data_IF_996281252397
#
_entry.id   IF_996281252397
#
_cell.length_a   1.000
_cell.length_b   1.000
_cell.length_c   1.000
_cell.angle_alpha   90.00
_cell.angle_beta   90.00
_cell.angle_gamma   90.00
#
_symmetry.space_group_name_H-M   'P 1'
#
loop_
_entity.id
_entity.type
_entity.pdbx_description
1 polymer ?
#
# COMPACT_ATOMS: atom_id res chain seq x y z
N UNK A 1 -19.44 32.43 -15.58
CA UNK A 1 -19.78 31.24 -16.25
C UNK A 1 -20.37 30.26 -15.36
N UNK A 2 -21.74 29.95 -15.80
CA UNK A 2 -22.95 28.99 -14.89
C UNK A 2 -22.13 27.67 -15.28
N UNK A 3 -22.85 26.37 -14.53
CA UNK A 3 -22.82 25.37 -15.36
C UNK A 3 -22.53 25.46 -16.90
N UNK A 4 -21.83 24.29 -17.08
CA UNK A 4 -21.91 24.15 -18.58
C UNK A 4 -23.07 23.83 -19.68
N UNK A 5 -23.56 23.46 -18.99
CA UNK A 5 -24.78 22.47 -20.29
C UNK A 5 -26.33 23.15 -19.20
N UNK A 6 -26.69 23.48 -18.12
CA UNK A 6 -27.68 24.03 -17.39
C UNK A 6 -27.55 25.58 -17.10
N UNK A 7 -26.34 25.80 -16.95
CA UNK A 7 -26.10 27.21 -16.61
C UNK A 7 -25.57 28.34 -18.05
N UNK A 8 -25.83 29.69 -17.69
CA UNK A 8 -25.54 31.03 -18.48
C UNK A 8 -24.67 31.73 -17.86
N UNK A 9 -23.73 32.66 -18.58
CA UNK A 9 -23.24 34.09 -18.07
C UNK A 9 -24.18 34.47 -16.67
N UNK A 10 -23.29 34.97 -16.13
CA UNK A 10 -24.11 35.53 -14.68
C UNK A 10 -22.88 36.68 -14.09
N UNK A 11 -23.50 37.83 -14.02
CA UNK A 11 -22.25 39.27 -13.62
C UNK A 11 -22.86 39.33 -11.79
N UNK A 12 -21.50 38.78 -11.41
CA UNK A 12 -21.43 39.07 -9.90
C UNK A 12 -20.76 40.60 -9.59
N UNK A 13 -21.52 41.31 -8.92
CA UNK A 13 -21.91 42.90 -9.03
C UNK A 13 -20.87 42.91 -7.81
N UNK A 14 -21.08 42.07 -6.54
CA UNK A 14 -20.80 42.37 -5.27
C UNK A 14 -19.69 40.71 -4.72
N UNK A 15 -19.04 41.03 -3.65
CA UNK A 15 -18.37 39.88 -3.33
C UNK A 15 -19.31 38.82 -2.58
N UNK A 16 -20.29 39.61 -2.05
CA UNK A 16 -21.46 39.14 -0.82
C UNK A 16 -22.08 37.97 -1.52
N UNK A 17 -22.16 38.05 -3.12
CA UNK A 17 -23.19 37.75 -4.08
C UNK A 17 -22.99 36.64 -4.40
N UNK A 18 -21.55 36.06 -4.21
CA UNK A 18 -21.04 35.56 -5.18
C UNK A 18 -21.42 33.87 -5.61
N UNK A 19 -21.88 33.48 -4.43
CA UNK A 19 -22.43 32.22 -3.94
C UNK A 19 -23.55 32.27 -4.41
N UNK A 20 -24.45 33.01 -4.20
CA UNK A 20 -25.39 32.87 -4.59
C UNK A 20 -26.47 33.08 -5.93
N UNK A 21 -25.32 33.72 -6.26
CA UNK A 21 -25.44 34.21 -8.00
C UNK A 21 -24.65 32.59 -8.70
N UNK A 22 -23.69 31.95 -8.49
CA UNK A 22 -23.09 31.17 -8.84
C UNK A 22 -24.28 29.83 -8.59
N UNK A 23 -25.13 29.95 -7.59
CA UNK A 23 -25.97 29.13 -7.66
C UNK A 23 -27.24 29.26 -8.26
N UNK A 24 -27.93 30.01 -9.05
CA UNK A 24 -28.77 30.20 -9.55
C UNK A 24 -28.38 29.84 -10.95
N UNK A 25 -26.86 29.74 -11.46
CA UNK A 25 -26.66 29.13 -12.78
C UNK A 25 -26.20 27.88 -12.28
N UNK A 26 -26.35 26.84 -11.65
CA UNK A 26 -26.13 25.13 -11.45
C UNK A 26 -24.48 25.62 -10.44
N UNK A 27 -23.55 26.19 -9.96
CA UNK A 27 -23.06 26.21 -9.51
C UNK A 27 -22.75 26.24 -8.02
N UNK A 28 -22.85 25.46 -7.02
CA UNK A 28 -22.14 25.41 -5.32
C UNK A 28 -20.55 25.57 -5.27
N UNK A 29 -20.95 26.72 -5.26
CA UNK A 29 -18.49 26.80 -5.31
C UNK A 29 -18.42 26.60 -3.96
N UNK A 30 -19.33 26.43 -2.26
CA UNK A 30 -18.63 26.63 -1.50
C UNK A 30 -18.91 24.46 -1.42
N UNK A 31 -17.66 23.82 -1.22
CA UNK A 31 -16.83 22.65 -1.24
C UNK A 31 -17.93 21.67 -0.14
N UNK A 32 -17.59 22.58 0.98
CA UNK A 32 -18.80 22.03 2.33
C UNK A 32 -20.22 21.73 1.87
N UNK A 33 -21.02 22.71 1.21
CA UNK A 33 -22.23 22.67 1.15
C UNK A 33 -22.41 21.36 -0.20
N UNK A 34 -21.53 21.22 -1.02
CA UNK A 34 -21.39 20.30 -2.31
C UNK A 34 -21.54 18.40 -1.10
N UNK A 35 -20.51 18.81 -0.46
CA UNK A 35 -20.51 17.30 0.37
C UNK A 35 -22.26 17.01 0.92
N UNK A 36 -21.97 18.23 1.74
CA UNK A 36 -23.52 17.65 2.83
C UNK A 36 -24.60 17.47 1.72
N UNK A 37 -25.02 18.10 0.55
CA UNK A 37 -25.62 17.40 -0.65
C UNK A 37 -24.91 15.83 -1.07
N UNK A 38 -24.29 15.93 -1.18
CA UNK A 38 -23.68 14.55 -1.89
C UNK A 38 -24.38 13.33 -0.63
N UNK A 39 -23.72 13.66 1.00
CA UNK A 39 -24.13 12.77 1.98
C UNK A 39 -25.51 12.89 1.76
N UNK A 40 -26.43 13.74 1.85
CA UNK A 40 -28.09 13.80 2.07
C UNK A 40 -28.72 12.55 1.08
N UNK A 41 -28.47 13.21 -0.35
CA UNK A 41 -28.84 12.37 -0.97
C UNK A 41 -28.27 11.23 -1.24
N UNK A 42 -27.55 10.61 -0.80
CA UNK A 42 -26.91 8.85 -0.40
C UNK A 42 -27.95 8.70 0.47
N UNK A 43 -27.86 9.12 1.82
CA UNK A 43 -28.59 9.08 2.77
C UNK A 43 -30.13 8.56 2.52
N UNK A 44 -30.37 9.72 1.86
CA UNK A 44 -32.50 9.53 1.08
C UNK A 44 -32.07 8.06 0.60
N UNK A 45 -31.30 7.78 -0.71
CA UNK A 45 -31.00 6.25 -1.28
C UNK A 45 -31.09 5.41 -0.33
N UNK A 46 -30.08 4.89 0.62
CA UNK A 46 -30.04 4.32 1.66
C UNK A 46 -31.46 3.89 2.51
N UNK A 47 -32.42 4.76 2.67
CA UNK A 47 -33.68 4.73 4.10
C UNK A 47 -34.16 4.26 3.00
N UNK A 48 -34.41 4.51 1.48
CA UNK A 48 -35.81 4.15 0.48
C UNK A 48 -35.23 3.27 -0.02
N UNK A 49 -34.22 2.81 0.08
CA UNK A 49 -33.77 0.91 -0.86
C UNK A 49 -33.53 -0.06 0.17
N UNK A 50 -33.23 0.73 1.30
CA UNK A 50 -33.03 -0.56 2.39
C UNK A 50 -31.64 -1.20 2.50
N UNK A 51 -30.91 -0.28 2.10
CA UNK A 51 -29.23 -0.61 1.90
C UNK A 51 -28.41 0.27 2.82
N UNK A 52 -26.86 0.23 2.58
CA UNK A 52 -25.88 0.74 3.09
C UNK A 52 -24.94 1.02 2.19
N UNK A 53 -24.78 2.46 1.74
CA UNK A 53 -23.55 2.86 0.99
C UNK A 53 -22.32 2.94 1.95
N UNK A 54 -21.40 2.24 1.23
CA UNK A 54 -19.87 2.25 1.56
C UNK A 54 -19.05 3.66 1.22
N UNK A 55 -19.24 4.89 1.80
CA UNK A 55 -18.43 6.17 1.09
C UNK A 55 -17.35 6.03 1.90
N UNK A 56 -16.12 5.68 0.65
CA UNK A 56 -14.88 6.13 0.87
C UNK A 56 -14.81 7.49 0.96
N UNK A 57 -13.36 8.33 1.93
CA UNK A 57 -13.43 9.43 1.92
C UNK A 57 -12.57 9.99 0.50
N UNK A 58 -11.71 9.46 0.64
CA UNK A 58 -10.75 9.70 -0.76
C UNK A 58 -11.81 9.60 -1.89
N UNK A 59 -12.74 8.56 -2.24
CA UNK A 59 -13.33 8.42 -3.19
C UNK A 59 -14.42 10.15 -3.47
N UNK A 60 -14.96 9.84 -2.00
CA UNK A 60 -15.89 11.37 -2.09
C UNK A 60 -14.92 12.77 -2.13
N UNK A 61 -14.09 12.63 -1.61
CA UNK A 61 -13.21 13.76 -1.81
C UNK A 61 -12.82 13.95 -3.38
N UNK A 62 -12.54 13.46 -4.08
CA UNK A 62 -12.30 13.14 -5.75
C UNK A 62 -13.34 13.51 -6.26
N UNK A 63 -14.62 12.82 -5.95
CA UNK A 63 -16.07 13.14 -6.89
C UNK A 63 -16.42 14.64 -6.42
N UNK A 64 -16.62 14.83 -5.10
CA UNK A 64 -16.60 16.60 -4.80
C UNK A 64 -15.63 17.57 -5.61
N UNK A 65 -14.88 17.46 -6.12
CA UNK A 65 -13.76 18.26 -7.27
C UNK A 65 -14.74 17.82 -8.40
N UNK A 66 -15.03 16.98 -8.56
CA UNK A 66 -15.26 16.36 -9.84
C UNK A 66 -16.81 17.27 -10.48
N UNK A 67 -17.56 17.84 -9.89
CA UNK A 67 -18.82 17.91 -10.04
C UNK A 67 -19.31 19.29 -9.55
N UNK A 68 -19.90 20.46 -9.83
CA UNK A 68 -19.98 21.53 -9.68
C UNK A 68 -21.88 21.75 -9.09
N UNK A 69 -22.32 20.63 -9.46
CA UNK A 69 -23.82 20.43 -9.12
C UNK A 69 -24.57 18.72 -8.97
N UNK A 70 -24.16 18.29 -7.84
CA UNK A 70 -24.15 17.26 -7.48
C UNK A 70 -25.43 16.50 -7.47
N UNK A 71 -26.04 15.52 -8.36
CA UNK A 71 -27.02 14.96 -8.62
C UNK A 71 -26.68 13.41 -7.69
N UNK A 72 -26.98 12.36 -6.85
CA UNK A 72 -26.57 11.38 -6.65
C UNK A 72 -27.99 10.53 -7.43
N UNK A 73 -27.04 8.95 -7.66
CA UNK A 73 -28.39 8.14 -8.13
C UNK A 73 -27.96 6.91 -8.23
N UNK A 74 -28.81 5.89 -7.97
CA UNK A 74 -28.39 4.57 -8.18
C UNK A 74 -28.24 3.60 -9.41
N UNK A 75 -27.74 2.73 -9.68
CA UNK A 75 -27.47 2.39 -11.10
C UNK A 75 -26.95 0.45 -10.43
N UNK A 76 -27.43 0.15 -11.32
CA UNK A 76 -27.54 -1.79 -11.22
C UNK A 76 -26.98 -2.13 -12.36
N UNK A 77 -26.52 -3.50 -11.95
CA UNK A 77 -25.68 -4.79 -12.50
C UNK A 77 -26.12 -5.80 -12.87
N UNK A 78 -26.33 -7.08 -14.26
CA UNK A 78 -26.62 -8.04 -13.15
C UNK A 78 -26.25 -8.84 -12.13
N UNK A 79 -26.57 -9.44 -11.16
CA UNK A 79 -26.32 -10.09 -9.85
C UNK A 79 -25.18 -11.40 -10.64
N UNK A 80 -25.47 -11.70 -11.84
CA UNK A 80 -24.75 -12.79 -11.66
C UNK A 80 -23.01 -12.55 -11.92
N UNK A 81 -22.67 -11.25 -11.74
CA UNK A 81 -20.90 -10.74 -11.96
C UNK A 81 -20.74 -10.95 -10.07
N UNK A 82 -21.84 -10.89 -9.42
CA UNK A 82 -21.51 -11.62 -7.92
C UNK A 82 -20.74 -12.52 -7.66
N UNK A 83 -20.57 -13.78 -8.83
CA UNK A 83 -19.28 -14.87 -8.88
C UNK A 83 -18.61 -14.29 -8.58
N UNK A 84 -17.90 -13.23 -9.17
CA UNK A 84 -16.53 -12.62 -9.35
C UNK A 84 -16.13 -12.21 -8.22
N UNK A 85 -14.99 -12.33 -7.72
CA UNK A 85 -14.43 -11.86 -6.53
C UNK A 85 -14.73 -10.20 -6.31
N UNK A 86 -15.22 -10.16 -4.73
CA UNK A 86 -15.75 -8.69 -4.92
C UNK A 86 -14.90 -7.95 -4.59
N UNK A 87 -13.24 -8.01 -4.66
CA UNK A 87 -12.15 -6.84 -4.99
C UNK A 87 -11.76 -6.67 -6.26
N UNK A 88 -12.53 -7.31 -7.43
CA UNK A 88 -12.61 -6.93 -8.89
C UNK A 88 -13.89 -6.51 -8.80
N UNK A 89 -15.25 -6.00 -8.47
CA UNK A 89 -15.86 -5.45 -8.28
C UNK A 89 -16.43 -4.09 -7.78
N UNK A 90 -15.19 -3.90 -6.68
CA UNK A 90 -15.25 -2.25 -5.75
C UNK A 90 -13.85 -1.98 -6.74
N UNK A 91 -12.84 -2.41 -7.08
CA UNK A 91 -11.92 -2.05 -8.17
C UNK A 91 -12.89 -1.36 -9.53
N UNK A 92 -13.46 -2.24 -10.20
CA UNK A 92 -14.26 -1.36 -11.12
C UNK A 92 -15.15 -0.21 -10.74
N UNK A 93 -15.82 -0.26 -9.83
CA UNK A 93 -16.82 0.61 -9.15
C UNK A 93 -15.76 1.64 -9.01
N UNK A 94 -14.91 1.83 -7.91
CA UNK A 94 -14.10 2.92 -7.14
C UNK A 94 -13.33 3.70 -8.21
N UNK A 95 -12.37 2.61 -8.23
CA UNK A 95 -10.93 3.25 -8.88
C UNK A 95 -11.14 3.66 -9.86
N UNK A 96 -11.95 2.98 -10.63
CA UNK A 96 -12.14 3.27 -12.61
C UNK A 96 -13.41 3.93 -12.75
N UNK A 97 -14.41 3.89 -12.16
CA UNK A 97 -15.73 4.27 -12.51
C UNK A 97 -16.11 5.81 -11.25
N UNK A 98 -15.59 5.88 -10.50
CA UNK A 98 -15.62 6.51 -9.36
C UNK A 98 -17.36 6.34 -8.50
N UNK A 99 -17.59 5.34 -8.14
CA UNK A 99 -19.26 4.74 -8.24
C UNK A 99 -18.47 4.22 -6.65
N UNK A 100 -19.88 4.54 -5.50
CA UNK A 100 -19.52 4.09 -4.17
C UNK A 100 -20.56 2.60 -4.43
N UNK A 101 -20.01 1.98 -3.24
CA UNK A 101 -20.07 0.49 -3.27
C UNK A 101 -21.69 0.28 -2.42
N UNK A 102 -22.85 -0.35 -3.00
CA UNK A 102 -24.06 -0.25 -2.34
C UNK A 102 -23.91 -1.92 -1.52
N UNK A 103 -24.02 -2.14 -0.44
CA UNK A 103 -23.66 -3.16 0.21
C UNK A 103 -25.99 -3.60 1.14
N UNK A 104 -25.82 -4.50 1.39
CA UNK A 104 -27.10 -5.36 2.24
C UNK A 104 -26.39 -5.07 3.50
N UNK A 105 -27.81 -4.94 4.47
CA UNK A 105 -27.50 -4.78 5.97
C UNK A 105 -26.82 -5.35 6.89
N UNK A 106 -26.44 -6.63 6.16
CA UNK A 106 -25.74 -7.57 6.61
C UNK A 106 -23.98 -7.62 5.84
N UNK A 107 -23.84 -6.74 5.37
CA UNK A 107 -22.52 -6.04 4.88
C UNK A 107 -22.16 -6.93 3.38
N UNK A 108 -23.19 -7.88 2.79
CA UNK A 108 -22.53 -8.21 1.68
C UNK A 108 -22.98 -6.93 0.41
N UNK A 109 -22.09 -7.13 -0.31
CA UNK A 109 -21.91 -6.76 -1.66
C UNK A 109 -23.24 -7.00 -2.10
N UNK A 110 -24.14 -5.90 -3.19
CA UNK A 110 -25.72 -5.62 -3.64
C UNK A 110 -24.84 -5.28 -5.12
N UNK A 111 -25.53 -5.88 -6.58
CA UNK A 111 -25.75 -5.80 -7.60
C UNK A 111 -26.01 -4.22 -8.04
N UNK A 112 -25.43 -3.41 -7.54
CA UNK A 112 -26.02 -2.12 -6.98
C UNK A 112 -24.90 -0.88 -7.08
N UNK A 113 -24.84 0.38 -7.60
CA UNK A 113 -23.81 1.52 -7.26
C UNK A 113 -24.34 2.93 -7.15
N UNK A 114 -23.60 3.54 -6.72
CA UNK A 114 -23.76 4.68 -6.24
C UNK A 114 -23.41 6.01 -7.16
N UNK A 115 -23.80 6.79 -7.86
CA UNK A 115 -22.60 7.59 -8.78
C UNK A 115 -23.39 8.47 -8.71
N UNK A 116 -22.22 10.24 -8.85
CA UNK A 116 -22.85 11.53 -8.65
C UNK A 116 -22.64 12.10 -9.88
N UNK A 117 -24.00 12.52 -10.49
CA UNK A 117 -23.60 13.39 -11.91
C UNK A 117 -23.44 14.84 -11.30
N UNK A 118 -22.73 15.74 -12.66
CA UNK A 118 -22.30 17.40 -12.85
C UNK A 118 -23.77 17.15 -13.26
N UNK A 119 -24.68 17.75 -12.62
CA UNK A 119 -26.09 18.69 -13.02
C UNK A 119 -27.41 17.98 -12.50
N UNK A 120 -28.35 18.57 -12.82
CA UNK A 120 -29.79 18.07 -12.08
C UNK A 120 -30.50 16.44 -12.66
N UNK A 121 -31.60 16.17 -11.97
CA UNK A 121 -32.02 15.15 -11.90
C UNK A 121 -33.22 14.65 -13.45
N UNK A 122 -32.92 16.49 -14.60
CA UNK A 122 -33.29 16.07 -15.45
C UNK A 122 -32.75 15.11 -16.57
N UNK A 123 -33.83 14.08 -16.97
CA UNK A 123 -33.38 12.21 -17.73
C UNK A 123 -32.21 11.80 -16.86
N UNK A 124 -32.42 11.73 -15.94
CA UNK A 124 -31.52 10.79 -15.13
C UNK A 124 -31.54 9.51 -15.62
N UNK A 125 -32.61 8.87 -16.03
CA UNK A 125 -32.77 7.41 -16.36
C UNK A 125 -32.03 7.40 -17.87
N UNK A 126 -31.59 8.56 -18.40
CA UNK A 126 -30.75 8.05 -19.68
C UNK A 126 -28.99 8.25 -19.05
N UNK A 127 -29.19 8.63 -17.98
CA UNK A 127 -27.63 8.48 -17.56
C UNK A 127 -27.11 7.34 -16.58
N UNK A 128 -28.33 7.29 -16.01
CA UNK A 128 -28.40 5.51 -15.28
C UNK A 128 -27.97 4.10 -16.27
N UNK A 129 -28.29 4.27 -17.44
CA UNK A 129 -28.51 3.02 -18.38
C UNK A 129 -27.12 3.68 -18.96
N UNK A 130 -26.41 4.94 -19.22
CA UNK A 130 -25.61 5.31 -20.00
C UNK A 130 -24.08 4.58 -18.92
N UNK A 131 -24.68 4.76 -17.65
CA UNK A 131 -23.64 4.16 -16.52
C UNK A 131 -23.62 2.72 -16.29
N UNK A 132 -24.58 2.50 -15.99
CA UNK A 132 -24.66 0.70 -16.30
C UNK A 132 -23.94 0.19 -17.16
N UNK A 133 -24.24 0.27 -18.43
CA UNK A 133 -23.56 -0.07 -19.96
C UNK A 133 -22.19 0.03 -19.68
N UNK A 134 -21.39 1.42 -19.27
CA UNK A 134 -20.08 1.27 -18.90
C UNK A 134 -19.35 0.59 -18.09
N UNK A 135 -20.23 0.40 -16.66
CA UNK A 135 -19.58 -0.27 -15.97
C UNK A 135 -19.64 -2.30 -16.23
N UNK A 136 -21.11 -2.32 -17.02
CA UNK A 136 -20.90 -4.09 -17.43
C UNK A 136 -19.78 -4.05 -18.10
N UNK A 137 -19.50 -3.32 -19.15
CA UNK A 137 -18.23 -3.67 -20.10
C UNK A 137 -16.83 -4.20 -19.24
N UNK A 138 -16.64 -3.15 -17.79
CA UNK A 138 -15.70 -4.03 -16.93
C UNK A 138 -15.85 -4.92 -16.21
N UNK A 139 -17.56 -5.22 -16.36
CA UNK A 139 -17.41 -6.74 -14.96
C UNK A 139 -17.43 -7.77 -16.04
N UNK A 140 -17.99 -7.60 -17.16
CA UNK A 140 -17.82 -8.54 -18.32
C UNK A 140 -16.11 -9.01 -18.42
N UNK A 141 -14.70 -7.79 -18.78
CA UNK A 141 -14.10 -7.98 -18.80
C UNK A 141 -13.29 -9.01 -17.33
N UNK A 142 -13.58 -8.43 -16.17
CA UNK A 142 -13.55 -9.09 -14.99
C UNK A 142 -13.99 -10.38 -14.86
N UNK A 143 -15.62 -10.79 -15.21
CA UNK A 143 -15.42 -12.23 -15.32
C UNK A 143 -15.00 -12.77 -16.18
N UNK A 144 -14.47 -12.48 -17.81
CA UNK A 144 -13.35 -13.15 -18.22
C UNK A 144 -12.66 -13.53 -17.82
N UNK A 145 -11.70 -12.68 -17.33
CA UNK A 145 -10.08 -13.15 -16.97
C UNK A 145 -10.37 -14.11 -16.02
N UNK A 146 -11.73 -13.63 -14.80
CA UNK A 146 -11.81 -14.76 -13.49
C UNK A 146 -11.86 -16.27 -14.27
N UNK A 147 -12.26 -16.37 -15.21
CA UNK A 147 -12.62 -18.07 -15.25
C UNK A 147 -11.40 -18.18 -15.95
N UNK A 148 -10.81 -17.18 -17.42
CA UNK A 148 -9.89 -17.70 -17.94
C UNK A 148 -8.31 -17.83 -17.73
N UNK A 149 -8.01 -17.01 -16.01
CA UNK A 149 -7.11 -17.28 -15.39
C UNK A 149 -7.35 -18.54 -14.54
N UNK A 150 -8.25 -19.33 -14.08
CA UNK A 150 -8.55 -20.36 -13.71
C UNK A 150 -7.72 -21.81 -14.10
N UNK A 151 -7.57 -21.77 -15.51
CA UNK A 151 -7.06 -22.60 -16.80
C UNK A 151 -5.71 -22.99 -16.39
N UNK A 152 -4.87 -21.58 -15.95
CA UNK A 152 -3.34 -21.51 -15.69
C UNK A 152 -3.14 -22.04 -15.02
N UNK A 153 -2.07 -23.16 -15.07
CA UNK A 153 -0.89 -23.71 -13.92
C UNK A 153 -0.36 -22.44 -13.46
N UNK A 154 0.03 -22.49 -12.15
CA UNK A 154 1.00 -21.40 -11.52
C UNK A 154 2.39 -21.74 -11.64
N UNK A 155 3.13 -23.06 -11.85
CA UNK A 155 4.20 -23.20 -12.22
C UNK A 155 4.63 -22.94 -13.82
N UNK A 156 4.03 -22.80 -14.54
CA UNK A 156 4.15 -22.26 -16.17
C UNK A 156 4.17 -20.89 -16.16
N UNK A 157 3.25 -20.20 -14.98
CA UNK A 157 3.92 -18.71 -15.21
C UNK A 157 4.51 -18.58 -14.45
N UNK A 158 4.74 -19.39 -13.42
CA UNK A 158 6.40 -19.21 -13.02
C UNK A 158 7.32 -18.99 -13.56
N UNK A 159 7.24 -20.21 -14.54
CA UNK A 159 8.39 -20.27 -15.64
C UNK A 159 8.60 -19.14 -16.17
N UNK A 160 7.77 -18.55 -16.87
CA UNK A 160 7.50 -17.35 -18.01
C UNK A 160 8.13 -16.21 -17.35
N UNK A 161 8.34 -16.37 -16.28
CA UNK A 161 8.56 -14.55 -15.34
C UNK A 161 10.30 -14.33 -15.81
N UNK A 162 10.90 -15.68 -15.89
CA UNK A 162 12.43 -15.60 -16.68
C UNK A 162 12.24 -14.74 -17.90
N UNK A 163 11.26 -14.63 -18.39
CA UNK A 163 11.22 -13.48 -19.83
C UNK A 163 10.31 -12.42 -18.95
N UNK A 164 10.17 -11.81 -18.19
CA UNK A 164 9.59 -10.89 -17.97
C UNK A 164 11.22 -9.91 -16.85
N UNK A 165 11.26 -8.48 -17.34
CA UNK A 165 12.26 -7.96 -16.85
C UNK A 165 12.22 -7.46 -15.56
N UNK A 166 13.22 -7.64 -14.49
CA UNK A 166 12.69 -6.96 -13.56
C UNK A 166 13.23 -6.03 -13.46
N UNK A 167 14.48 -5.60 -13.97
CA UNK A 167 15.53 -4.53 -14.33
C UNK A 167 16.54 -4.36 -15.05
N UNK A 168 16.61 -4.19 -16.46
CA UNK A 168 17.88 -4.30 -17.38
C UNK A 168 19.50 -4.75 -16.94
N UNK A 169 19.53 -3.86 -15.86
CA UNK A 169 20.81 -4.09 -15.14
C UNK A 169 21.14 -5.47 -14.14
N UNK A 170 19.70 -6.30 -13.96
CA UNK A 170 19.64 -6.59 -12.31
C UNK A 170 19.27 -7.83 -12.92
N UNK A 171 18.53 -8.05 -13.94
CA UNK A 171 17.75 -9.20 -14.50
C UNK A 171 16.17 -9.55 -14.50
N UNK A 172 15.78 -10.64 -14.54
CA UNK A 172 14.33 -10.98 -14.68
C UNK A 172 13.71 -11.17 -13.29
N UNK A 173 12.18 -11.14 -13.14
CA UNK A 173 11.52 -11.32 -11.97
C UNK A 173 11.51 -12.41 -11.79
N UNK A 174 12.30 -13.50 -12.03
CA UNK A 174 12.28 -15.09 -11.75
C UNK A 174 13.77 -15.08 -10.90
N UNK A 175 14.70 -14.19 -11.27
CA UNK A 175 15.79 -14.01 -10.54
C UNK A 175 15.77 -13.34 -9.54
N UNK A 176 15.05 -12.15 -9.42
CA UNK A 176 14.43 -11.69 -8.10
C UNK A 176 13.99 -12.57 -7.11
N UNK A 177 12.82 -13.32 -7.49
CA UNK A 177 12.19 -14.41 -6.45
C UNK A 177 12.95 -15.62 -5.94
N UNK A 178 14.36 -15.93 -7.00
CA UNK A 178 15.48 -16.74 -6.29
C UNK A 178 15.86 -16.28 -5.14
N UNK A 179 16.51 -14.39 -5.27
CA UNK A 179 16.94 -13.80 -4.53
C UNK A 179 16.23 -13.73 -2.97
N UNK A 180 15.34 -13.37 -3.86
CA UNK A 180 13.95 -13.20 -2.34
C UNK A 180 13.78 -14.46 -1.35
N UNK A 181 13.67 -15.89 -2.08
CA UNK A 181 13.79 -16.99 -1.44
C UNK A 181 14.71 -17.33 -0.56
N UNK A 182 16.28 -16.87 -0.84
CA UNK A 182 17.55 -17.06 -0.05
C UNK A 182 17.81 -16.11 1.15
N UNK A 183 17.07 -14.75 0.78
CA UNK A 183 16.92 -13.66 1.43
C UNK A 183 15.77 -14.44 2.73
N UNK A 184 14.09 -14.72 2.32
CA UNK A 184 13.71 -15.35 3.18
C UNK A 184 13.85 -16.18 4.17
N UNK A 185 15.15 -17.46 3.54
CA UNK A 185 15.21 -18.23 4.64
C UNK A 185 16.00 -17.41 5.49
N UNK A 186 17.42 -16.96 5.58
CA UNK A 186 18.27 -16.50 6.16
C UNK A 186 17.42 -15.65 7.37
N UNK A 187 16.02 -14.99 6.87
CA UNK A 187 15.78 -14.20 7.58
C UNK A 187 14.75 -15.10 8.79
N UNK A 188 14.35 -16.70 8.20
CA UNK A 188 13.42 -17.06 8.64
C UNK A 188 13.82 -17.39 10.38
N UNK A 189 15.35 -18.00 10.16
CA UNK A 189 16.14 -18.85 10.54
C UNK A 189 16.29 -17.36 12.04
N UNK A 190 16.90 -16.35 11.40
CA UNK A 190 16.63 -15.17 12.23
C UNK A 190 15.67 -14.64 13.06
N UNK A 191 14.64 -14.74 12.95
CA UNK A 191 13.07 -14.13 13.02
C UNK A 191 12.68 -15.56 13.78
N UNK A 192 13.34 -16.90 14.31
CA UNK A 192 12.73 -17.96 14.44
C UNK A 192 11.29 -18.45 14.52
N UNK A 193 10.76 -18.29 12.97
CA UNK A 193 10.19 -19.16 12.00
C UNK A 193 9.95 -20.76 12.71
N UNK A 194 8.82 -21.21 12.95
CA UNK A 194 9.05 -23.09 13.31
C UNK A 194 9.18 -23.25 11.46
N UNK A 195 9.39 -24.89 11.47
CA UNK A 195 9.16 -26.11 10.58
C UNK A 195 8.12 -25.58 9.82
N UNK A 196 6.97 -25.78 10.36
CA UNK A 196 5.94 -25.46 8.96
C UNK A 196 5.58 -23.97 8.30
N UNK A 197 5.65 -23.28 9.38
CA UNK A 197 6.17 -21.78 8.58
C UNK A 197 7.05 -21.32 7.55
N UNK A 198 8.35 -22.16 7.89
CA UNK A 198 9.32 -22.48 6.89
C UNK A 198 9.23 -22.99 5.77
N UNK A 199 8.33 -23.96 6.16
CA UNK A 199 7.82 -24.47 4.17
C UNK A 199 6.99 -24.07 3.65
N UNK A 200 6.25 -23.24 4.53
CA UNK A 200 5.18 -22.55 3.89
C UNK A 200 5.87 -21.38 3.36
N UNK A 201 6.76 -21.22 3.45
CA UNK A 201 7.76 -19.34 3.65
C UNK A 201 8.82 -19.79 2.00
N UNK A 202 8.69 -21.48 1.75
CA UNK A 202 9.52 -21.59 1.16
C UNK A 202 8.61 -21.95 -0.22
N UNK A 203 7.72 -22.50 0.05
CA UNK A 203 6.18 -22.51 -1.15
C UNK A 203 6.06 -21.06 -1.20
N UNK A 204 5.62 -20.36 -0.50
CA UNK A 204 5.13 -19.20 -1.09
C UNK A 204 6.04 -18.41 -1.75
N UNK A 205 7.71 -18.18 -1.52
CA UNK A 205 8.24 -17.46 -2.05
C UNK A 205 8.73 -17.71 -3.50
N UNK A 206 8.42 -19.11 -4.08
CA UNK A 206 8.56 -20.08 -4.95
C UNK A 206 7.85 -19.81 -5.96
N UNK A 207 6.72 -19.03 -5.66
CA UNK A 207 5.14 -18.91 -6.52
C UNK A 207 5.01 -16.91 -6.19
N UNK A 208 5.26 -16.62 -5.48
CA UNK A 208 4.55 -15.24 -5.13
C UNK A 208 4.32 -14.09 -6.16
N UNK A 209 4.83 -14.36 -7.45
CA UNK A 209 4.83 -12.78 -8.29
C UNK A 209 4.13 -13.74 -9.72
N UNK A 210 3.67 -15.10 -9.61
CA UNK A 210 2.52 -15.47 -10.87
C UNK A 210 1.22 -15.09 -11.36
N UNK A 211 0.81 -14.40 -10.35
CA UNK A 211 0.12 -13.35 -10.59
C UNK A 211 0.01 -11.87 -11.41
N UNK A 212 1.34 -11.77 -11.32
CA UNK A 212 1.35 -10.57 -12.49
C UNK A 212 1.37 -10.92 -13.80
N UNK A 213 1.27 -12.27 -14.09
CA UNK A 213 1.21 -12.78 -15.60
C UNK A 213 -0.14 -13.58 -15.71
N UNK A 214 -1.66 -12.85 -14.91
CA UNK A 214 -2.40 -13.48 -15.09
C UNK A 214 -3.25 -12.58 -16.29
N UNK A 215 -4.36 -12.45 -16.50
CA UNK A 215 -5.08 -11.90 -17.26
C UNK A 215 -5.92 -10.81 -16.33
N UNK A 216 -6.18 -11.11 -15.46
CA UNK A 216 -7.00 -10.45 -14.26
C UNK A 216 -6.05 -9.16 -13.83
N UNK A 217 -4.65 -9.75 -13.61
CA UNK A 217 -3.76 -8.62 -12.49
C UNK A 217 -2.96 -8.04 -14.11
N UNK A 218 -3.08 -8.03 -15.15
CA UNK A 218 -3.24 -7.08 -16.38
C UNK A 218 -4.05 -6.35 -16.79
N UNK A 219 -5.37 -6.36 -16.63
CA UNK A 219 -6.42 -5.54 -16.79
C UNK A 219 -6.64 -4.66 -15.45
N UNK A 220 -6.43 -4.91 -14.41
CA UNK A 220 -6.68 -4.44 -12.67
C UNK A 220 -5.22 -4.42 -11.84
N UNK A 221 -4.19 -4.02 -12.54
CA UNK A 221 -3.43 -4.04 -11.95
C UNK A 221 -3.21 -3.55 -10.21
N UNK A 222 -4.54 -3.19 -9.41
CA UNK A 222 -4.10 -2.67 -8.02
C UNK A 222 -4.38 -4.23 -7.57
N UNK A 223 -4.82 -5.20 -7.97
CA UNK A 223 -5.41 -6.76 -7.72
C UNK A 223 -4.07 -7.41 -7.66
N UNK A 224 -3.06 -7.02 -8.05
CA UNK A 224 -2.15 -7.93 -7.73
C UNK A 224 -1.71 -8.24 -6.45
N UNK A 225 -1.30 -9.85 -6.02
CA UNK A 225 -1.05 -9.81 -4.93
C UNK A 225 -2.20 -10.68 -4.23
N UNK A 226 -3.73 -9.47 -4.06
CA UNK A 226 -5.33 -9.84 -3.85
C UNK A 226 -5.36 -11.17 -4.55
N UNK A 227 -5.05 -11.37 -6.11
CA UNK A 227 -5.56 -12.27 -6.92
C UNK A 227 -4.69 -13.62 -6.74
N UNK A 228 -3.46 -13.08 -6.94
CA UNK A 228 -2.67 -13.86 -6.32
C UNK A 228 -2.87 -15.16 -5.28
N UNK A 229 -3.56 -14.36 -3.92
CA UNK A 229 -4.07 -14.86 -2.97
C UNK A 229 -5.13 -15.74 -3.41
N UNK A 230 -6.10 -15.50 -4.10
CA UNK A 230 -7.43 -16.07 -4.51
C UNK A 230 -6.75 -17.24 -5.53
N UNK A 231 -5.69 -16.73 -6.53
CA UNK A 231 -5.93 -18.23 -7.62
C UNK A 231 -4.86 -19.13 -7.04
N UNK A 232 -3.84 -18.94 -5.80
CA UNK A 232 -3.32 -19.86 -5.09
C UNK A 232 -4.28 -20.79 -3.96
N UNK A 233 -5.63 -20.48 -3.41
CA UNK A 233 -5.89 -21.40 -3.13
C UNK A 233 -6.97 -21.68 -3.56
N UNK A 234 -7.55 -21.63 -5.00
CA UNK A 234 -8.07 -22.26 -6.01
C UNK A 234 -7.29 -23.22 -6.71
N UNK A 235 -5.66 -23.23 -6.58
CA UNK A 235 -4.90 -23.60 -7.21
C UNK A 235 -4.82 -25.31 -5.91
N UNK A 236 -4.80 -24.70 -5.02
CA UNK A 236 -4.90 -25.83 -3.68
C UNK A 236 -3.59 -25.69 -3.03
N UNK A 237 -3.26 -24.61 -2.50
CA UNK A 237 -2.32 -24.36 -1.82
C UNK A 237 -2.80 -23.78 -0.89
N UNK A 238 -1.90 -23.86 0.50
CA UNK A 238 -2.84 -23.74 1.92
C UNK A 238 -3.05 -22.48 2.07
N UNK A 239 -3.63 -21.85 3.50
CA UNK A 239 -4.22 -20.49 3.62
C UNK A 239 -2.91 -19.55 3.69
N UNK A 240 -2.10 -20.30 4.35
CA UNK A 240 -0.16 -19.21 4.64
C UNK A 240 -0.06 -19.17 3.84
N UNK A 241 0.41 -19.68 2.78
CA UNK A 241 0.68 -19.63 1.71
C UNK A 241 0.21 -18.62 0.58
N UNK A 242 -1.16 -18.78 0.49
CA UNK A 242 -1.40 -17.82 0.08
C UNK A 242 -1.53 -16.78 0.39
N UNK A 243 -2.31 -16.60 1.97
CA UNK A 243 -1.68 -15.08 2.45
C UNK A 243 -0.38 -14.41 2.34
N UNK A 244 0.75 -15.62 2.60
CA UNK A 244 1.64 -14.88 2.60
C UNK A 244 2.00 -14.27 1.12
N UNK A 245 1.29 -14.83 0.19
CA UNK A 245 1.13 -14.16 -1.58
C UNK A 245 0.51 -12.67 -1.64
N UNK A 246 -0.38 -12.20 -0.69
CA UNK A 246 -1.09 -11.13 -0.90
C UNK A 246 -0.47 -10.05 -0.04
N UNK A 247 0.28 -10.20 1.61
CA UNK A 247 1.07 -9.82 1.83
C UNK A 247 2.43 -9.20 1.76
N UNK A 248 3.19 -9.91 0.64
CA UNK A 248 4.43 -9.55 0.34
C UNK A 248 4.67 -7.99 -0.12
N UNK A 249 3.46 -7.35 -0.75
CA UNK A 249 3.61 -6.38 -0.80
C UNK A 249 3.44 -5.18 0.30
N UNK A 250 2.78 -5.69 1.45
CA UNK A 250 2.29 -4.42 2.85
C UNK A 250 3.75 -4.09 3.32
N UNK A 251 3.79 -3.26 3.45
CA UNK A 251 3.49 -2.31 3.34
C UNK A 251 3.43 -1.29 1.76
N UNK A 252 2.00 -1.27 1.74
CA UNK A 252 2.34 -0.92 -0.09
C UNK A 252 2.54 1.46 -0.18
N UNK A 253 2.14 1.62 1.32
CA UNK A 253 2.02 3.05 1.32
C UNK A 253 2.62 3.40 2.45
N UNK A 254 3.19 4.95 2.89
CA UNK A 254 4.13 5.16 3.95
C UNK A 254 3.83 4.68 5.74
N UNK A 255 2.55 4.95 5.72
CA UNK A 255 1.36 4.27 6.54
C UNK A 255 -0.03 2.99 6.21
N UNK A 256 0.35 2.49 5.26
CA UNK A 256 -0.57 1.37 5.28
C UNK A 256 -0.78 0.37 6.06
N UNK A 257 -0.94 -0.52 5.54
CA UNK A 257 -0.60 -1.63 6.93
C UNK A 257 -0.17 -2.90 6.17
N UNK A 258 0.35 -3.29 7.80
CA UNK A 258 1.27 -3.97 7.88
C UNK A 258 0.68 -5.68 7.42
N UNK A 259 2.10 -6.67 7.24
CA UNK A 259 1.44 -8.28 7.27
C UNK A 259 0.82 -8.62 8.60
N UNK A 260 -0.04 -9.35 8.56
CA UNK A 260 -0.47 -9.85 9.49
C UNK A 260 0.35 -11.32 10.09
N UNK A 261 0.85 -12.18 9.23
CA UNK A 261 1.30 -13.07 9.01
C UNK A 261 2.97 -13.40 8.85
N UNK A 262 3.45 -14.05 9.99
CA UNK A 262 4.97 -13.63 10.30
C UNK A 262 5.32 -14.31 8.90
N UNK A 263 4.80 -15.51 7.60
CA UNK A 263 5.11 -15.95 6.65
C UNK A 263 5.60 -14.79 5.59
N UNK A 264 3.82 -14.48 6.06
CA UNK A 264 4.16 -13.12 5.28
C UNK A 264 5.22 -11.35 4.77
N UNK A 265 5.06 -11.70 6.19
CA UNK A 265 6.38 -10.16 6.73
C UNK A 265 7.57 -10.51 6.55
N UNK A 266 8.15 -11.96 6.47
CA UNK A 266 9.13 -12.42 6.34
C UNK A 266 9.40 -12.51 4.51
N UNK A 267 8.55 -12.66 3.61
CA UNK A 267 8.38 -12.41 2.61
C UNK A 267 8.62 -10.61 1.77
N UNK A 268 7.98 -10.28 2.54
CA UNK A 268 7.73 -9.14 2.34
C UNK A 268 9.18 -8.20 2.82
N UNK A 269 9.50 -8.71 3.57
CA UNK A 269 10.89 -8.08 4.17
C UNK A 269 12.20 -8.23 3.28
N UNK A 270 12.38 -9.71 2.75
CA UNK A 270 12.92 -10.23 1.53
C UNK A 270 12.74 -9.88 0.08
N UNK A 271 11.88 -9.61 -0.23
CA UNK A 271 11.34 -9.11 -1.19
C UNK A 271 11.63 -7.59 -1.10
N UNK A 272 11.62 -6.73 -0.09
CA UNK A 272 12.23 -5.15 -0.24
C UNK A 272 13.79 -5.34 0.20
N UNK A 273 13.84 -5.94 0.48
CA UNK A 273 15.51 -6.17 0.89
C UNK A 273 16.19 -6.88 0.06
N UNK A 274 15.95 -7.66 -1.02
CA UNK A 274 16.37 -7.85 -2.64
C UNK A 274 16.32 -6.91 -3.51
N UNK A 275 15.09 -5.97 -3.66
CA UNK A 275 15.12 -4.73 -3.97
C UNK A 275 16.14 -3.64 -3.49
N UNK A 276 16.59 -3.50 -2.36
CA UNK A 276 17.10 -2.65 -1.90
C UNK A 276 18.50 -2.84 -2.69
N UNK A 277 19.26 -3.76 -2.23
CA UNK A 277 20.79 -4.56 -2.56
C UNK A 277 20.47 -4.45 -4.00
N UNK A 278 19.61 -5.37 -4.57
CA UNK A 278 19.94 -5.07 -5.97
C UNK A 278 19.89 -3.54 -6.91
N UNK A 279 18.84 -3.00 -6.67
CA UNK A 279 19.14 -1.29 -7.06
C UNK A 279 20.77 -0.82 -6.70
N UNK A 280 20.59 -0.32 -5.20
CA UNK A 280 22.04 -0.57 -5.17
C UNK A 280 23.31 -0.59 -5.67
N UNK A 281 23.61 -1.88 -5.37
CA UNK A 281 24.19 -2.67 -6.47
C UNK A 281 24.86 -2.60 -8.11
N UNK A 282 23.61 -1.74 -8.67
CA UNK A 282 23.95 -1.19 -9.95
C UNK A 282 24.21 0.35 -10.01
N UNK A 283 24.21 0.77 -8.75
CA UNK A 283 24.47 2.52 -8.54
C UNK A 283 23.26 3.17 -8.62
N UNK A 284 21.67 2.57 -8.70
CA UNK A 284 20.66 3.47 -8.58
C UNK A 284 20.03 3.36 -6.58
N UNK A 285 20.73 4.56 -6.86
CA UNK A 285 20.02 4.86 -5.21
C UNK A 285 19.62 6.35 -5.23
N UNK A 286 18.69 6.24 -4.60
CA UNK A 286 17.59 7.60 -4.70
C UNK A 286 18.65 8.76 -3.93
N UNK A 287 18.22 10.34 -5.23
CA UNK A 287 19.12 11.19 -4.53
C UNK A 287 17.88 12.42 -4.60
N UNK A 288 18.04 13.21 -3.50
CA UNK A 288 17.14 14.39 -3.51
C UNK A 288 15.88 13.89 -3.55
N UNK A 289 14.92 14.43 -4.65
CA UNK A 289 13.33 14.17 -4.56
C UNK A 289 13.38 12.98 -5.00
N UNK A 290 13.99 12.64 -5.94
CA UNK A 290 14.35 11.75 -7.51
C UNK A 290 14.65 10.20 -6.88
N UNK A 291 13.41 9.32 -6.93
CA UNK A 291 13.14 7.93 -6.25
C UNK A 291 12.59 7.03 -7.14
N UNK A 292 12.53 7.10 -8.68
CA UNK A 292 12.04 6.16 -8.97
C UNK A 292 11.60 4.71 -9.02
N UNK A 293 11.70 4.21 -7.88
CA UNK A 293 12.47 2.78 -7.81
C UNK A 293 11.25 2.95 -6.28
N UNK A 294 11.30 3.62 -5.89
CA UNK A 294 10.46 3.45 -4.72
C UNK A 294 10.83 3.32 -3.59
N UNK A 295 12.62 3.25 -3.40
CA UNK A 295 13.21 2.37 -2.58
C UNK A 295 13.50 3.24 -1.35
N UNK A 296 12.71 4.42 -0.97
CA UNK A 296 12.18 5.36 0.13
C UNK A 296 11.57 4.69 0.97
N UNK A 297 10.08 4.27 0.23
CA UNK A 297 9.06 3.34 0.52
C UNK A 297 9.58 1.95 1.45
N UNK A 298 10.11 1.22 0.26
CA UNK A 298 10.62 -0.24 0.59
C UNK A 298 11.34 -0.17 1.90
N UNK A 299 12.38 0.24 1.78
CA UNK A 299 12.85 0.69 2.94
C UNK A 299 12.16 1.36 4.52
N UNK A 300 11.58 2.25 4.47
CA UNK A 300 10.19 2.60 5.18
C UNK A 300 9.55 1.24 5.53
N UNK A 301 8.71 -0.08 5.08
CA UNK A 301 8.39 -1.19 5.26
C UNK A 301 8.93 -1.74 5.30
N UNK A 302 10.84 -2.06 5.66
CA UNK A 302 11.45 -3.34 6.24
C UNK A 302 11.18 -2.78 7.74
N UNK A 303 11.77 -0.99 7.84
CA UNK A 303 11.65 -0.81 9.42
C UNK A 303 10.50 -0.90 9.51
N UNK A 304 9.63 -0.63 10.14
CA UNK A 304 8.31 -0.67 10.29
C UNK A 304 7.69 -2.47 10.36
N UNK A 305 8.15 -3.04 9.47
CA UNK A 305 7.74 -4.59 9.54
C UNK A 305 8.82 -5.06 11.08
N UNK A 306 10.17 -4.86 10.87
CA UNK A 306 11.05 -5.11 12.41
C UNK A 306 10.42 -4.87 13.16
N UNK A 307 10.16 -3.89 13.48
CA UNK A 307 9.41 -3.08 14.71
C UNK A 307 8.06 -3.76 15.14
N UNK A 308 7.05 -3.90 14.19
CA UNK A 308 5.90 -4.24 14.48
C UNK A 308 6.10 -5.89 15.00
N UNK A 309 6.79 -6.52 14.41
CA UNK A 309 6.97 -7.76 14.77
C UNK A 309 7.95 -8.17 16.11
N UNK A 310 8.61 -6.80 16.45
CA UNK A 310 9.34 -7.16 17.39
C UNK A 310 10.80 -7.92 17.31
N UNK A 311 11.04 -8.20 15.79
CA UNK A 311 12.20 -8.70 15.84
C UNK A 311 13.83 -8.33 15.66
N UNK A 312 13.85 -8.48 16.84
CA UNK A 312 15.61 -8.36 17.34
C UNK A 312 16.62 -8.92 15.92
N UNK A 313 17.10 -8.54 14.92
CA UNK A 313 17.56 -8.83 13.79
C UNK A 313 18.80 -7.53 14.07
N UNK A 314 20.35 -7.87 14.02
CA UNK A 314 20.98 -6.89 13.89
C UNK A 314 21.29 -7.02 12.88
N UNK A 315 21.34 -5.06 12.11
CA UNK A 315 21.23 -5.17 10.62
C UNK A 315 22.37 -4.89 9.99
N UNK A 316 23.43 -4.91 10.50
CA UNK A 316 24.93 -5.20 9.95
C UNK A 316 25.46 -6.41 9.50
N UNK A 317 25.21 -7.19 10.59
CA UNK A 317 25.08 -8.98 10.44
C UNK A 317 24.29 -9.49 9.59
N UNK A 318 23.14 -8.82 8.98
CA UNK A 318 22.23 -9.52 8.12
C UNK A 318 22.92 -8.83 6.71
N UNK A 319 23.20 -7.50 6.65
CA UNK A 319 23.61 -7.16 5.31
C UNK A 319 24.99 -7.43 4.67
N UNK A 320 26.14 -7.82 5.87
CA UNK A 320 27.51 -8.81 5.34
C UNK A 320 26.49 -10.05 5.33
N UNK A 321 25.56 -10.57 6.02
CA UNK A 321 25.63 -11.99 5.18
C UNK A 321 24.33 -12.18 4.08
N UNK A 322 23.66 -11.13 3.67
CA UNK A 322 23.68 -10.99 2.44
C UNK A 322 24.55 -10.75 1.26
N UNK A 323 25.29 -10.00 1.49
CA UNK A 323 26.24 -9.75 1.05
C UNK A 323 27.59 -11.35 0.48
N UNK A 324 27.29 -11.59 1.43
CA UNK A 324 28.46 -13.02 1.39
C UNK A 324 27.66 -14.13 0.77
N UNK A 325 26.50 -14.11 0.59
CA UNK A 325 25.26 -15.13 -0.35
C UNK A 325 25.95 -15.39 -1.83
N UNK A 326 26.53 -14.12 -2.27
CA UNK A 326 27.51 -13.66 -3.91
C UNK A 326 25.94 -14.04 -4.43
N UNK A 327 25.14 -13.34 -4.51
CA UNK A 327 24.30 -12.57 -5.56
C UNK A 327 25.69 -12.32 -6.75
N UNK A 328 25.90 -12.94 -7.98
CA UNK A 328 26.60 -12.84 -9.17
C UNK A 328 26.60 -11.45 -9.59
N UNK A 329 25.60 -10.71 -9.40
CA UNK A 329 24.55 -9.36 -9.82
C UNK A 329 25.58 -8.07 -8.78
N UNK A 330 25.82 -8.59 -7.31
CA UNK A 330 26.71 -7.13 -6.37
C UNK A 330 27.65 -7.07 -6.70
N UNK A 331 28.07 -6.28 -7.87
CA UNK A 331 29.46 -6.08 -8.32
C UNK A 331 30.00 -4.83 -7.65
N UNK A 332 29.25 -3.93 -6.56
CA UNK A 332 29.79 -3.03 -5.91
C UNK A 332 29.07 -3.40 -4.03
N UNK A 333 30.66 -2.83 -3.23
CA UNK A 333 30.24 -2.83 -2.45
C UNK A 333 29.99 -1.56 -1.62
N UNK A 334 28.62 -1.57 -1.29
CA UNK A 334 28.18 -0.65 -0.93
C UNK A 334 27.05 -1.00 0.94
N UNK A 335 27.71 -1.50 1.64
CA UNK A 335 27.00 -1.57 2.45
C UNK A 335 27.00 -0.51 3.48
N UNK A 336 27.87 0.19 3.22
CA UNK A 336 27.27 0.81 4.54
C UNK A 336 26.71 2.30 3.89
N UNK A 337 26.60 2.39 2.82
CA UNK A 337 25.36 2.93 2.08
C UNK A 337 23.76 2.41 2.18
N UNK A 338 24.06 1.50 2.15
CA UNK A 338 22.89 0.44 2.65
C UNK A 338 22.30 0.95 3.74
N UNK A 339 23.34 0.60 5.16
CA UNK A 339 22.95 0.69 6.36
C UNK A 339 22.35 2.11 6.88
N UNK A 340 23.42 2.82 5.72
CA UNK A 340 22.51 4.57 6.16
C UNK A 340 21.82 4.85 5.52
N UNK A 341 21.32 4.35 4.19
CA UNK A 341 19.59 4.37 4.40
C UNK A 341 19.11 4.17 4.77
N UNK A 342 18.86 2.47 5.70
CA UNK A 342 17.95 2.17 6.64
C UNK A 342 17.99 2.91 7.80
N UNK A 343 19.27 3.42 8.54
CA UNK A 343 19.26 3.97 9.67
C UNK A 343 18.51 5.63 9.06
N UNK A 344 18.20 6.19 8.47
CA UNK A 344 17.88 7.23 7.77
C UNK A 344 16.04 7.29 8.05
N UNK A 345 15.86 5.80 7.59
CA UNK A 345 14.22 5.92 7.88
C UNK A 345 13.84 5.41 9.37
N UNK A 346 14.47 4.92 10.14
CA UNK A 346 14.58 4.73 11.99
C UNK A 346 14.77 5.79 12.39
N UNK A 347 15.51 7.14 11.80
CA UNK A 347 15.35 8.14 12.14
C UNK A 347 13.87 9.07 11.97
N UNK A 348 13.41 8.77 10.97
CA UNK A 348 12.28 9.10 10.52
C UNK A 348 11.39 8.66 11.64
N UNK A 349 11.23 7.51 11.82
CA UNK A 349 10.25 6.56 12.68
C UNK A 349 10.14 7.37 13.98
N UNK A 350 11.92 7.75 14.74
CA UNK A 350 11.22 8.11 15.65
C UNK A 350 10.81 10.13 16.36
N UNK A 351 10.43 10.00 15.21
CA UNK A 351 9.32 10.83 14.73
C UNK A 351 9.63 12.59 15.76
N UNK A 352 8.86 13.07 16.63
CA UNK A 352 9.65 14.09 17.25
C UNK A 352 9.96 13.71 18.79
N UNK A 353 11.04 13.09 18.77
CA UNK A 353 12.35 12.68 19.55
C UNK A 353 13.55 13.94 19.31
N UNK A 354 13.25 14.38 20.62
CA UNK A 354 14.80 15.34 20.82
C UNK A 354 15.95 14.96 19.56
N UNK A 355 16.54 15.50 19.15
CA UNK A 355 17.52 15.71 18.36
C UNK A 355 19.12 15.16 18.65
N UNK A 356 19.45 15.43 20.13
CA UNK A 356 20.04 14.27 20.34
C UNK A 356 20.12 13.08 21.15
N UNK A 357 18.99 13.16 21.56
CA UNK A 357 18.08 11.35 21.89
C UNK A 357 18.29 10.74 20.29
N UNK A 358 18.18 11.01 19.52
CA UNK A 358 18.11 10.67 17.96
C UNK A 358 19.52 10.19 17.74
N UNK A 359 20.19 11.28 17.48
CA UNK A 359 21.66 11.07 17.15
C UNK A 359 22.47 10.20 18.42
N UNK A 360 22.09 10.35 19.84
CA UNK A 360 22.52 9.21 20.71
C UNK A 360 22.36 7.67 20.30
N UNK A 361 21.30 7.42 19.97
CA UNK A 361 20.49 6.11 19.80
C UNK A 361 21.23 5.65 18.49
N UNK A 362 20.70 6.34 17.03
CA UNK A 362 21.79 6.40 15.68
C UNK A 362 23.35 6.19 15.74
N UNK A 363 23.88 6.45 17.01
CA UNK A 363 25.77 6.29 16.94
C UNK A 363 25.80 5.05 17.85
N UNK A 364 24.77 4.23 18.14
CA UNK A 364 24.65 2.74 19.13
C UNK A 364 25.46 2.14 17.79
N UNK A 365 26.39 1.04 18.30
CA UNK A 365 27.22 0.19 17.37
C UNK A 365 25.76 -1.24 17.54
N UNK A 366 25.00 -1.40 18.17
CA UNK A 366 23.67 -2.22 18.11
C UNK A 366 22.98 -1.77 17.08
N UNK A 367 22.99 -1.91 16.31
CA UNK A 367 22.09 -1.77 14.65
C UNK A 367 20.81 -3.04 14.45
N UNK A 368 20.05 -2.71 15.58
CA UNK A 368 19.23 -3.70 16.14
C UNK A 368 17.43 -2.53 16.02
N UNK A 369 17.13 -2.66 14.64
CA UNK A 369 15.72 -1.78 14.68
C UNK A 369 15.06 -1.50 15.83
N UNK A 370 14.34 -2.48 16.04
CA UNK A 370 13.06 -2.49 17.57
C UNK A 370 14.40 -2.11 18.88
N UNK A 371 15.36 -2.46 19.20
CA UNK A 371 16.01 -1.82 20.30
C UNK A 371 16.31 -0.17 20.00
N UNK A 372 16.51 -0.02 18.80
CA UNK A 372 16.77 1.55 18.39
C UNK A 372 15.62 2.52 18.90
N UNK A 373 14.33 1.40 18.48
CA UNK A 373 12.92 2.39 18.10
C UNK A 373 12.85 2.89 20.16
N UNK A 374 12.57 1.56 20.89
CA UNK A 374 12.85 1.39 22.14
C UNK A 374 13.55 2.47 22.99
N UNK A 375 14.87 2.39 22.20
CA UNK A 375 15.72 3.19 23.20
C UNK A 375 15.71 4.48 23.14
N UNK A 376 14.79 5.31 21.94
CA UNK A 376 14.36 6.29 22.10
C UNK A 376 13.36 6.70 22.70
N UNK A 377 12.29 5.98 22.75
CA UNK A 377 11.15 6.24 24.04
C UNK A 377 11.50 6.18 25.47
N UNK A 378 12.05 4.79 25.50
CA UNK A 378 12.73 4.84 26.93
C UNK A 378 13.53 6.37 27.64
N UNK A 379 15.01 6.86 26.62
CA UNK A 379 15.53 7.81 26.93
C UNK A 379 14.78 9.25 26.81
N UNK A 380 13.50 9.35 25.86
CA UNK A 380 12.87 10.66 26.03
C UNK A 380 11.81 10.50 27.17
N UNK A 381 11.28 9.32 27.60
CA UNK A 381 10.72 9.42 28.94
C UNK A 381 11.64 9.73 30.01
N UNK A 382 13.10 9.12 30.30
CA UNK A 382 13.93 9.57 31.39
C UNK A 382 14.54 10.97 31.09
N UNK A 383 14.69 11.36 30.15
CA UNK A 383 14.80 13.27 29.82
C UNK A 383 13.73 14.23 30.53
N UNK A 384 12.56 13.49 30.93
CA UNK A 384 11.72 14.08 31.83
C UNK A 384 12.08 14.04 33.34
N UNK A 385 12.67 13.62 33.89
CA UNK A 385 13.41 13.22 35.01
C UNK A 385 14.50 14.29 35.28
N UNK A 386 14.37 15.06 36.93
CA UNK A 386 15.36 16.08 37.24
C UNK A 386 16.78 15.78 37.34
N UNK A 387 16.84 14.49 37.15
CA UNK A 387 18.21 14.02 38.12
C UNK A 387 18.81 13.52 36.58
N UNK A 388 17.94 13.47 35.18
CA UNK A 388 19.02 13.06 33.95
C UNK A 388 20.24 13.92 33.66
N UNK A 389 19.84 15.09 33.26
CA UNK A 389 20.63 15.74 32.78
C UNK A 389 22.07 15.57 34.24
N UNK A 390 22.03 15.69 35.18
CA UNK A 390 23.38 15.13 35.95
C UNK A 390 23.57 13.76 35.99
N UNK A 391 22.69 12.64 35.73
CA UNK A 391 23.34 11.58 35.06
C UNK A 391 23.97 11.63 34.35
N UNK A 392 23.67 12.20 33.07
CA UNK A 392 24.48 12.45 31.78
C UNK A 392 25.49 12.78 31.98
N UNK A 393 25.65 14.15 32.77
CA UNK A 393 27.24 14.52 33.23
C UNK A 393 28.04 13.77 33.96
N UNK A 394 27.03 13.23 34.91
CA UNK A 394 28.54 12.28 35.52
C UNK A 394 29.00 10.96 34.94
N UNK A 395 28.02 10.74 34.30
CA UNK A 395 28.85 9.48 32.96
C UNK A 395 29.29 10.22 31.82
N UNK A 396 29.77 10.85 31.62
CA UNK A 396 30.53 11.75 30.47
C UNK A 396 32.19 12.16 31.34
N UNK A 397 31.60 12.64 32.67
CA UNK A 397 33.04 12.71 33.00
C UNK A 397 33.74 11.24 33.52
N UNK A 398 33.01 10.26 33.56
CA UNK A 398 33.45 8.76 33.81
C UNK A 398 34.43 8.67 32.41
N UNK A 399 33.39 8.36 31.30
CA UNK A 399 34.13 8.12 30.31
C UNK A 399 35.24 9.09 29.69
N UNK A 400 34.91 10.25 29.77
CA UNK A 400 36.73 10.66 29.62
C UNK A 400 37.95 10.58 30.34
N UNK A 401 37.57 10.13 31.52
CA UNK A 401 38.24 9.65 32.63
C UNK A 401 39.13 8.19 32.75
N UNK A 402 38.19 7.50 31.90
CA UNK A 402 38.86 6.13 31.39
C UNK A 402 39.19 6.59 30.12
N UNK A 403 38.89 6.89 28.95
CA UNK A 403 39.78 7.41 27.94
C UNK A 403 41.08 8.06 28.09
N UNK A 404 41.15 8.50 28.87
CA UNK A 404 42.74 9.73 29.44
C UNK A 404 43.55 8.38 30.47
N UNK A 405 42.88 7.20 30.51
CA UNK A 405 43.87 6.12 31.52
C UNK A 405 44.03 4.88 30.47
N UNK A 406 44.01 4.97 29.15
CA UNK A 406 43.99 3.99 28.60
C UNK A 406 45.38 5.07 27.31
#
# INVERSE_FOLDING_TARGET
>A
RGHRFLGHEVEIRHADSYEEDLRKVYVIADSIERENMIREQIKAIEVEQGVQVQVDEGLLNEVLNLVEYPTAFMGNFDPKYLEVPEEVLVTSMETHQRYFVVRDLEGNLKPNFISVRNGNAEHLENVIRGNEKVLVARLEDGEFFWREDQKLKIEDLVAKLSHVTFHEKIGSLREHMIRTGQIAILLAEKAGLSVDESIDLARAAAIYKFDLLTGMVGEFDELQGIMGEKYALLAGENATVAQAIREHYLPDSADGALPESKVGAILALADKLDTLLSFFSVGLIPSGSNDPYALRRATQGIVRILEDFGWHIPMDELIASLYALSFDSLTYDNREEVLNFIKARVDKMMGSTAKDIKEAVLASSNFVVSDMIEAAVSLTEAAKSEDYKSSVESLSRAFNLAEKAN
#
